data_IF_499744046351
#
_entry.id   IF_499744046351
#
_cell.length_a   1.000
_cell.length_b   1.000
_cell.length_c   1.000
_cell.angle_alpha   90.00
_cell.angle_beta   90.00
_cell.angle_gamma   90.00
#
_symmetry.space_group_name_H-M   'P 1'
#
loop_
_entity.id
_entity.type
_entity.pdbx_description
1 polymer ?
#
# COMPACT_ATOMS: atom_id res chain seq x y z
N UNK A 1 15.69 -19.13 -23.12
CA UNK A 1 16.46 -18.57 -21.54
C UNK A 1 15.13 -17.40 -21.19
N UNK A 2 14.75 -16.26 -22.22
CA UNK A 2 14.02 -15.26 -21.36
C UNK A 2 12.32 -15.81 -21.39
N UNK A 3 11.76 -16.88 -22.57
CA UNK A 3 10.75 -17.41 -21.80
C UNK A 3 10.42 -18.27 -21.02
N UNK A 4 11.13 -19.15 -20.16
CA UNK A 4 11.00 -19.55 -18.88
C UNK A 4 11.05 -18.83 -17.99
N UNK A 5 11.74 -18.11 -17.47
CA UNK A 5 12.10 -16.60 -16.29
C UNK A 5 10.39 -16.29 -16.50
N UNK A 6 9.81 -15.36 -17.62
CA UNK A 6 8.78 -14.78 -17.45
C UNK A 6 7.74 -15.14 -17.16
N UNK A 7 7.51 -16.94 -18.18
CA UNK A 7 6.55 -17.90 -16.92
C UNK A 7 6.39 -18.19 -15.80
N UNK A 8 7.80 -18.00 -15.33
CA UNK A 8 7.92 -18.02 -13.74
C UNK A 8 7.71 -16.89 -12.70
N UNK A 9 7.76 -15.42 -13.42
CA UNK A 9 6.89 -14.14 -13.03
C UNK A 9 5.44 -13.90 -13.03
N UNK A 10 5.41 -14.05 -14.01
CA UNK A 10 3.37 -14.15 -14.57
C UNK A 10 3.04 -15.25 -15.06
N UNK A 11 1.77 -15.29 -15.02
CA UNK A 11 1.01 -16.38 -15.99
C UNK A 11 0.71 -16.72 -17.33
N UNK A 12 0.90 -17.56 -17.60
CA UNK A 12 0.98 -17.26 -19.55
C UNK A 12 -0.29 -16.38 -19.94
N UNK A 13 -1.42 -16.63 -19.52
CA UNK A 13 -2.64 -15.83 -19.76
C UNK A 13 -2.98 -14.99 -18.65
N UNK A 14 -3.47 -14.12 -18.94
CA UNK A 14 -4.40 -13.16 -17.92
C UNK A 14 -6.00 -12.78 -18.77
N UNK A 15 -6.70 -12.62 -17.72
CA UNK A 15 -7.81 -12.02 -18.09
C UNK A 15 -8.00 -10.51 -18.69
N UNK A 16 -8.84 -10.07 -19.39
CA UNK A 16 -8.81 -9.00 -20.72
C UNK A 16 -9.24 -7.72 -19.67
N UNK A 17 -10.70 -8.15 -18.79
CA UNK A 17 -11.03 -7.33 -17.95
C UNK A 17 -10.02 -6.47 -16.68
N UNK A 18 -8.63 -7.53 -16.40
CA UNK A 18 -8.18 -6.91 -15.45
C UNK A 18 -7.02 -6.28 -15.76
N UNK A 19 -6.82 -6.34 -17.27
CA UNK A 19 -6.45 -5.10 -17.75
C UNK A 19 -6.95 -3.96 -17.98
N UNK A 20 -7.47 -3.69 -17.73
CA UNK A 20 -8.44 -2.56 -17.89
C UNK A 20 -7.97 -1.97 -16.63
N UNK A 21 -7.58 -0.27 -16.91
CA UNK A 21 -7.05 0.75 -16.31
C UNK A 21 -8.06 1.27 -15.01
N UNK A 22 -9.74 1.25 -15.66
CA UNK A 22 -10.79 1.93 -14.49
C UNK A 22 -10.82 0.28 -13.68
N UNK A 23 -10.20 -0.70 -14.23
CA UNK A 23 -10.72 -1.98 -13.01
C UNK A 23 -9.54 -1.99 -11.77
N UNK A 24 -8.14 -2.31 -12.72
CA UNK A 24 -6.74 -1.82 -11.49
C UNK A 24 -6.66 -0.89 -10.73
N UNK A 25 -6.31 0.16 -11.69
CA UNK A 25 -6.13 1.66 -11.46
C UNK A 25 -4.24 1.15 -11.60
N UNK A 26 -3.95 0.16 -11.80
CA UNK A 26 -2.51 0.03 -11.70
C UNK A 26 -1.76 -0.16 -10.47
N UNK A 27 -2.78 0.23 -9.23
CA UNK A 27 -2.19 0.94 -7.64
C UNK A 27 -1.45 -0.51 -7.41
N UNK A 28 -1.63 -1.77 -7.39
CA UNK A 28 -0.85 -3.21 -6.75
C UNK A 28 0.30 -3.03 -7.06
N UNK A 29 0.30 -2.37 -8.57
CA UNK A 29 1.46 -2.90 -9.43
C UNK A 29 2.75 -1.38 -9.08
N UNK A 30 1.83 -0.16 -9.24
CA UNK A 30 2.27 0.91 -8.92
C UNK A 30 3.36 1.25 -7.67
N UNK A 31 2.50 0.27 -6.20
CA UNK A 31 2.95 0.09 -5.29
C UNK A 31 4.36 -0.39 -5.08
N UNK A 32 4.72 -1.46 -5.65
CA UNK A 32 5.48 -2.62 -6.03
C UNK A 32 6.88 -2.14 -6.42
N UNK A 33 6.06 -0.99 -7.53
CA UNK A 33 7.35 -0.40 -8.21
C UNK A 33 7.99 0.40 -7.46
N UNK A 34 6.82 1.59 -6.36
CA UNK A 34 7.64 2.65 -5.85
C UNK A 34 8.49 2.32 -4.36
N UNK A 35 8.22 0.21 -4.12
CA UNK A 35 8.84 -0.11 -3.30
C UNK A 35 9.96 -0.07 -3.49
N UNK A 36 10.41 -0.89 -4.84
CA UNK A 36 11.39 -0.81 -5.31
C UNK A 36 12.31 0.62 -5.50
N UNK A 37 12.05 1.53 -6.11
CA UNK A 37 12.70 2.84 -5.68
C UNK A 37 13.16 3.28 -4.62
N UNK A 38 12.70 3.10 -3.70
CA UNK A 38 12.73 3.30 -1.78
C UNK A 38 14.05 1.98 -2.05
N UNK A 39 13.72 1.10 -2.33
CA UNK A 39 15.10 -0.08 -1.47
C UNK A 39 15.99 0.81 -2.41
N UNK A 40 16.25 1.03 -3.65
CA UNK A 40 17.40 1.35 -4.47
C UNK A 40 17.86 2.92 -4.19
N UNK A 41 16.88 3.70 -4.15
CA UNK A 41 17.45 4.83 -3.09
C UNK A 41 17.78 4.93 -1.91
N UNK A 42 17.42 3.89 -1.23
CA UNK A 42 17.52 3.53 0.48
C UNK A 42 19.05 3.43 0.51
N UNK A 43 19.41 2.17 -0.57
CA UNK A 43 20.48 1.61 -0.09
C UNK A 43 21.49 2.40 -0.75
N UNK A 44 21.48 3.41 -1.60
CA UNK A 44 22.37 4.35 -1.94
C UNK A 44 22.22 5.74 -1.02
N UNK A 45 21.59 6.07 -0.23
CA UNK A 45 21.54 6.92 1.00
C UNK A 45 21.96 6.58 2.32
N UNK A 46 22.10 5.09 2.31
CA UNK A 46 22.94 4.45 3.56
C UNK A 46 24.53 4.79 3.03
N UNK A 47 25.01 5.11 2.25
CA UNK A 47 26.32 5.24 1.91
C UNK A 47 26.68 6.50 2.41
N UNK A 48 25.80 7.41 2.50
CA UNK A 48 26.10 8.81 2.80
C UNK A 48 25.57 9.15 4.20
N UNK A 49 24.90 8.24 5.41
CA UNK A 49 24.39 8.63 6.19
C UNK A 49 24.97 7.45 7.60
N UNK A 50 25.04 8.17 8.34
CA UNK A 50 26.01 7.94 9.54
C UNK A 50 25.26 8.02 10.62
N UNK A 51 24.31 7.01 11.50
CA UNK A 51 23.14 6.90 12.35
C UNK A 51 23.60 7.14 13.81
N UNK A 52 24.14 8.74 13.97
CA UNK A 52 24.79 8.89 14.98
C UNK A 52 24.31 10.32 15.34
N UNK A 53 23.81 11.16 16.15
CA UNK A 53 23.34 11.95 16.21
C UNK A 53 23.90 13.48 16.31
N UNK A 54 25.24 13.24 16.69
CA UNK A 54 25.88 14.23 15.63
C UNK A 54 26.52 14.45 14.11
N UNK A 55 26.09 13.24 13.77
CA UNK A 55 26.44 13.43 12.40
C UNK A 55 24.75 12.95 11.42
N UNK A 56 24.40 12.78 11.90
CA UNK A 56 22.68 12.32 11.35
C UNK A 56 22.04 13.93 10.30
N UNK A 57 22.27 14.61 11.01
CA UNK A 57 21.82 16.12 10.49
C UNK A 57 22.86 16.67 9.60
N UNK A 58 23.82 16.39 9.81
CA UNK A 58 24.76 16.79 9.06
C UNK A 58 25.00 16.00 7.55
N UNK A 59 25.05 14.71 8.26
CA UNK A 59 24.74 14.05 6.80
C UNK A 59 23.76 14.47 5.68
N UNK A 60 22.18 14.86 6.14
CA UNK A 60 21.13 15.53 5.82
C UNK A 60 21.89 16.81 4.97
N UNK A 61 22.41 18.03 5.04
CA UNK A 61 22.91 18.56 4.99
C UNK A 61 24.05 18.62 3.82
N UNK A 62 24.86 17.79 3.99
CA UNK A 62 25.93 17.33 3.26
C UNK A 62 25.31 16.85 1.59
N UNK A 63 23.85 15.78 2.00
CA UNK A 63 23.44 15.55 0.42
C UNK A 63 22.41 16.61 -0.19
N UNK A 64 21.95 17.66 0.80
CA UNK A 64 21.35 19.04 0.04
C UNK A 64 22.27 19.96 -0.52
N UNK A 65 23.80 19.89 -0.46
CA UNK A 65 24.51 20.79 -0.82
C UNK A 65 25.62 20.67 -1.14
N UNK A 66 26.54 19.40 -0.68
CA UNK A 66 27.44 19.02 -0.76
C UNK A 66 27.34 17.81 -2.11
N UNK A 67 26.97 17.00 -2.06
CA UNK A 67 26.59 15.60 -2.86
C UNK A 67 26.34 15.84 -4.17
N UNK A 68 26.99 15.82 -5.48
CA UNK A 68 26.08 16.03 -6.68
C UNK A 68 25.42 14.67 -7.03
N UNK A 69 23.90 15.66 -7.35
CA UNK A 69 22.47 14.93 -7.19
C UNK A 69 21.57 14.28 -6.28
N UNK A 70 22.49 14.67 -4.81
CA UNK A 70 21.99 13.92 -3.53
C UNK A 70 20.75 14.69 -3.57
N UNK A 71 20.50 15.96 -3.76
CA UNK A 71 18.99 16.51 -3.24
C UNK A 71 18.13 15.64 -4.28
N UNK A 72 18.02 15.37 -5.43
CA UNK A 72 18.00 14.38 -6.12
C UNK A 72 17.08 13.02 -5.47
N UNK A 73 18.30 12.77 -5.17
CA UNK A 73 18.20 11.20 -4.60
C UNK A 73 17.49 11.12 -3.28
N UNK A 74 17.65 12.29 -2.31
CA UNK A 74 17.23 12.35 -1.20
C UNK A 74 15.28 13.11 -1.14
N UNK A 75 15.23 13.44 -2.36
CA UNK A 75 13.79 14.09 -2.57
C UNK A 75 13.10 12.89 -3.26
N UNK A 76 13.68 12.32 -4.13
CA UNK A 76 12.62 11.14 -4.35
C UNK A 76 12.52 9.96 -3.76
N UNK A 77 13.89 9.63 -2.76
CA UNK A 77 13.69 8.52 -1.41
C UNK A 77 12.04 8.91 -0.53
N UNK A 78 12.27 10.44 -0.67
CA UNK A 78 10.61 11.54 0.39
C UNK A 78 9.67 11.19 -0.48
N UNK A 79 9.56 11.55 -1.62
CA UNK A 79 8.73 11.40 -2.71
C UNK A 79 7.60 10.22 -2.80
N UNK A 80 8.79 9.32 -2.96
CA UNK A 80 8.35 7.86 -3.43
C UNK A 80 7.26 7.11 -2.07
N UNK A 81 8.12 7.75 -1.18
CA UNK A 81 7.32 7.21 0.44
C UNK A 81 6.16 7.78 0.42
N UNK A 82 5.86 8.93 0.38
CA UNK A 82 4.65 9.74 0.08
C UNK A 82 3.83 9.29 -0.56
N UNK A 83 4.02 8.96 -2.26
CA UNK A 83 3.04 8.47 -3.11
C UNK A 83 2.51 6.72 -2.46
N UNK A 84 4.15 6.21 -2.08
CA UNK A 84 3.40 4.65 -1.63
C UNK A 84 2.31 4.66 -0.69
N UNK A 85 2.76 5.61 0.69
CA UNK A 85 1.15 5.39 1.39
C UNK A 85 -0.36 6.03 0.88
N UNK A 86 -0.31 7.07 -0.02
CA UNK A 86 -1.25 7.21 -0.60
C UNK A 86 -1.65 6.12 -1.79
N UNK A 87 -0.98 5.39 -2.81
CA UNK A 87 -1.40 4.08 -3.52
C UNK A 87 -1.42 2.82 -2.81
N UNK A 88 -1.04 2.94 -1.81
CA UNK A 88 -1.61 1.57 -0.32
C UNK A 88 -2.49 1.79 -0.29
N UNK A 89 -3.08 3.30 0.15
CA UNK A 89 -4.62 3.38 0.51
C UNK A 89 -5.53 3.13 -0.99
N UNK A 90 -4.99 3.44 -1.30
CA UNK A 90 -6.67 3.87 -2.85
C UNK A 90 -6.09 2.25 -3.05
N UNK A 91 -5.17 1.73 -3.28
CA UNK A 91 -5.33 0.45 -3.54
C UNK A 91 -6.02 -0.88 -2.20
N UNK A 92 -6.04 -0.44 -1.16
CA UNK A 92 -7.18 -1.14 -0.42
C UNK A 92 -8.33 -0.65 -0.55
N UNK A 93 -8.50 0.66 -0.74
CA UNK A 93 -9.83 0.80 -1.46
C UNK A 93 -10.38 0.16 -2.40
N UNK A 94 -10.05 0.57 -3.42
CA UNK A 94 -9.94 -0.82 -4.51
C UNK A 94 -10.03 -2.11 -4.21
N UNK A 95 -9.35 -2.52 -3.50
CA UNK A 95 -9.77 -4.19 -3.25
C UNK A 95 -11.05 -4.04 -2.47
N UNK A 96 -11.28 -3.11 -1.47
CA UNK A 96 -12.16 -3.77 -0.61
C UNK A 96 -13.73 -3.17 -2.00
N UNK A 97 -13.35 -2.04 -2.42
CA UNK A 97 -15.01 -1.52 -3.31
C UNK A 97 -15.28 -2.44 -4.49
N UNK A 98 -14.21 -3.42 -5.01
CA UNK A 98 -14.36 -4.48 -6.04
C UNK A 98 -14.62 -5.99 -4.80
N UNK A 99 -14.33 -5.88 -3.81
CA UNK A 99 -14.92 -7.41 -3.14
C UNK A 99 -13.36 -8.53 -3.68
N UNK A 100 -12.56 -8.00 -3.67
CA UNK A 100 -11.67 -8.72 -4.19
C UNK A 100 -11.00 -9.14 -3.30
N UNK A 101 -11.01 -8.81 -1.96
CA UNK A 101 -10.94 -9.93 -0.64
C UNK A 101 -11.49 -11.00 -0.48
N UNK A 102 -12.54 -11.66 -1.35
CA UNK A 102 -13.23 -12.25 -0.81
C UNK A 102 -12.58 -13.60 -1.57
N UNK A 103 -13.37 -14.69 -0.91
CA UNK A 103 -12.56 -16.39 -0.84
C UNK A 103 -12.73 -16.00 -2.65
N UNK A 104 -11.40 -17.16 -3.36
CA UNK A 104 -9.89 -17.70 -2.13
C UNK A 104 -9.29 -16.47 -1.72
N UNK A 105 -9.11 -15.78 -1.83
CA UNK A 105 -8.15 -14.13 -1.56
C UNK A 105 -8.07 -13.79 -0.25
N UNK A 106 -8.93 -14.32 0.36
CA UNK A 106 -8.96 -13.70 2.17
C UNK A 106 -8.07 -13.56 2.95
N UNK A 107 -6.91 -14.76 2.67
CA UNK A 107 -5.36 -14.49 3.36
C UNK A 107 -4.52 -13.71 2.56
N UNK A 108 -4.90 -13.31 1.16
CA UNK A 108 -4.16 -12.27 0.44
C UNK A 108 -4.63 -10.90 0.64
N UNK A 109 -5.71 -10.95 1.40
CA UNK A 109 -6.35 -9.45 2.28
C UNK A 109 -5.32 -9.53 3.60
N UNK A 110 -5.58 -10.46 4.32
CA UNK A 110 -4.62 -10.02 5.53
C UNK A 110 -3.20 -10.00 5.16
N UNK A 111 -2.82 -10.27 4.54
CA UNK A 111 -1.14 -9.80 3.92
C UNK A 111 -1.20 -8.42 3.68
N UNK A 112 -2.38 -7.91 2.69
CA UNK A 112 -2.72 -6.67 2.20
C UNK A 112 -2.40 -5.75 4.03
N UNK A 113 -3.51 -6.56 4.56
CA UNK A 113 -3.32 -5.23 5.91
C UNK A 113 -1.95 -5.29 6.58
N UNK A 114 -1.38 -6.42 6.48
CA UNK A 114 0.20 -6.97 6.93
C UNK A 114 1.51 -5.65 6.18
N UNK A 115 0.90 -5.35 5.01
CA UNK A 115 1.57 -4.51 4.91
C UNK A 115 1.08 -3.14 4.53
N UNK A 116 -0.55 -3.04 4.57
CA UNK A 116 -0.33 -1.53 5.13
C UNK A 116 0.42 -0.78 6.15
N UNK A 117 -0.01 -1.54 7.39
CA UNK A 117 0.67 -1.53 8.54
C UNK A 117 2.63 -1.17 8.72
N UNK A 118 3.15 -2.42 7.70
CA UNK A 118 4.15 -2.00 7.14
C UNK A 118 4.85 -1.02 6.39
N UNK A 119 4.08 -0.57 5.74
CA UNK A 119 4.75 0.78 4.66
C UNK A 119 4.15 1.81 5.72
N UNK A 120 2.81 2.48 6.88
CA UNK A 120 3.14 2.96 7.60
C UNK A 120 4.15 3.31 8.59
N UNK A 121 4.62 1.93 8.93
CA UNK A 121 5.60 1.73 9.85
C UNK A 121 7.07 2.26 9.17
N UNK A 122 7.98 1.45 7.83
CA UNK A 122 8.39 1.76 7.46
C UNK A 122 8.73 3.98 6.93
N UNK A 123 7.72 4.40 6.62
CA UNK A 123 7.90 5.41 6.46
C UNK A 123 7.45 6.34 7.73
N UNK A 124 7.58 5.57 9.08
CA UNK A 124 7.57 6.92 10.19
C UNK A 124 8.82 6.35 10.30
N UNK A 125 9.38 5.09 10.68
CA UNK A 125 11.26 4.77 11.23
C UNK A 125 12.02 6.13 10.10
N UNK A 126 11.42 5.70 8.53
CA UNK A 126 12.44 6.60 7.99
C UNK A 126 12.16 7.95 8.09
N UNK A 127 11.29 8.26 9.10
CA UNK A 127 10.75 10.38 9.25
C UNK A 127 11.97 10.32 10.27
N UNK A 128 12.04 9.54 11.47
CA UNK A 128 12.90 9.82 12.20
C UNK A 128 14.75 9.94 12.02
N UNK A 129 15.02 9.36 10.92
CA UNK A 129 16.64 9.26 10.72
C UNK A 129 17.21 10.43 9.96
N UNK A 130 16.23 12.02 9.81
CA UNK A 130 17.15 12.87 9.72
C UNK A 130 17.68 13.70 10.62
N UNK A 131 17.22 13.53 12.04
CA UNK A 131 17.22 13.86 13.24
C UNK A 131 17.40 15.66 13.03
N UNK A 132 16.37 15.95 12.57
CA UNK A 132 15.74 16.92 12.53
C UNK A 132 14.63 17.28 13.58
N UNK A 133 14.42 18.70 13.81
CA UNK A 133 13.63 18.93 15.29
C UNK A 133 11.79 17.61 15.15
N UNK A 134 11.71 17.93 13.80
CA UNK A 134 10.26 17.19 13.64
C UNK A 134 10.21 15.63 14.36
N UNK A 135 11.42 14.79 13.38
CA UNK A 135 12.09 13.81 13.54
C UNK A 135 11.82 13.62 15.23
N UNK A 136 12.75 14.17 15.88
CA UNK A 136 13.26 14.22 17.67
C UNK A 136 11.98 13.74 18.33
N UNK A 137 11.15 14.92 18.16
CA UNK A 137 9.41 14.89 18.58
C UNK A 137 8.70 14.17 18.18
N UNK A 138 8.81 13.19 16.95
CA UNK A 138 8.11 12.24 16.51
C UNK A 138 8.47 11.20 17.19
N UNK A 139 9.56 10.60 17.46
CA UNK A 139 10.36 9.31 18.07
C UNK A 139 9.45 9.79 19.89
N UNK A 140 9.61 10.90 19.84
CA UNK A 140 8.96 10.97 21.26
C UNK A 140 7.43 11.27 21.61
N UNK A 141 7.01 11.24 20.29
CA UNK A 141 5.19 11.29 20.57
C UNK A 141 4.89 9.76 20.18
N UNK A 142 5.95 8.85 19.22
CA UNK A 142 5.15 7.40 18.93
C UNK A 142 5.97 6.45 19.83
N UNK A 143 6.92 6.58 20.57
CA UNK A 143 8.05 5.97 21.72
C UNK A 143 6.42 6.20 23.10
N UNK A 144 5.90 7.70 23.11
CA UNK A 144 4.76 7.41 24.71
C UNK A 144 3.55 6.97 23.93
N UNK A 145 2.98 7.13 22.85
CA UNK A 145 2.00 6.00 22.66
C UNK A 145 2.01 4.22 22.81
N UNK A 146 3.36 4.23 21.96
CA UNK A 146 3.82 2.70 22.40
C UNK A 146 3.95 2.39 23.99
N UNK A 147 4.23 3.60 24.90
CA UNK A 147 4.15 3.38 26.29
C UNK A 147 2.70 3.04 26.69
N UNK A 148 1.75 2.99 26.31
CA UNK A 148 0.08 3.22 26.34
C UNK A 148 -0.18 1.47 26.31
N UNK A 149 0.26 0.70 25.25
CA UNK A 149 0.31 -0.59 25.08
C UNK A 149 -0.12 -1.40 26.13
N UNK A 150 -1.38 -1.54 26.36
CA UNK A 150 -1.53 -3.11 27.10
C UNK A 150 -0.83 -3.95 27.21
N UNK A 151 -0.27 -4.01 29.12
CA UNK A 151 0.87 -4.93 29.44
C UNK A 151 1.71 -5.15 28.91
N UNK A 152 2.36 -4.82 27.98
CA UNK A 152 3.73 -4.46 27.72
C UNK A 152 4.42 -3.22 27.15
N UNK A 153 3.96 -2.21 27.29
CA UNK A 153 4.07 -0.81 26.89
C UNK A 153 5.38 -0.49 27.50
N UNK A 154 5.59 -0.47 28.37
CA UNK A 154 6.69 0.11 28.80
C UNK A 154 7.96 -0.72 28.60
N UNK A 155 7.73 -2.14 28.10
CA UNK A 155 8.99 -2.50 27.89
C UNK A 155 9.13 -2.51 26.26
N UNK A 156 8.18 -2.21 25.97
CA UNK A 156 8.28 -1.79 24.34
C UNK A 156 8.53 -0.16 23.96
N UNK A 157 8.33 0.37 24.58
CA UNK A 157 9.04 1.76 25.08
C UNK A 157 10.69 1.59 25.24
N UNK A 158 10.68 1.02 26.49
CA UNK A 158 12.27 0.95 26.63
C UNK A 158 13.40 0.22 25.31
N UNK A 159 12.59 -0.87 25.30
CA UNK A 159 12.95 -1.23 23.70
C UNK A 159 13.59 -1.06 22.58
N UNK A 160 12.49 -0.06 22.38
CA UNK A 160 12.51 1.12 21.02
C UNK A 160 13.61 2.34 21.37
N UNK A 161 13.77 2.74 22.51
CA UNK A 161 14.39 3.80 22.78
C UNK A 161 16.17 3.32 23.10
N UNK A 162 15.81 2.56 23.40
CA UNK A 162 17.25 1.31 24.27
C UNK A 162 17.63 2.06 25.19
N UNK A 163 16.67 2.55 25.94
CA UNK A 163 17.11 3.18 27.28
C UNK A 163 16.03 3.89 27.80
N UNK A 164 15.96 5.25 28.83
CA UNK A 164 14.56 6.02 29.28
C UNK A 164 14.72 7.18 28.73
N UNK A 165 15.66 8.14 27.88
CA UNK A 165 16.34 9.09 27.28
C UNK A 165 15.98 8.57 25.29
N UNK A 166 15.99 9.28 24.52
CA UNK A 166 15.90 9.23 23.05
C UNK A 166 17.72 9.88 22.49
N UNK A 167 18.36 8.98 22.65
CA UNK A 167 19.81 9.55 21.92
C UNK A 167 20.19 8.77 21.00
N UNK A 168 21.94 8.45 20.95
CA UNK A 168 22.18 7.41 20.13
C UNK A 168 21.78 6.00 19.60
N UNK A 169 21.35 5.62 21.08
CA UNK A 169 20.90 4.12 20.92
C UNK A 169 19.40 4.03 20.52
N UNK A 170 18.67 4.80 20.30
CA UNK A 170 17.30 4.89 20.12
C UNK A 170 17.78 5.11 18.18
N UNK A 171 18.60 6.20 17.86
CA UNK A 171 18.88 6.68 16.07
C UNK A 171 18.93 5.17 15.61
N UNK A 172 20.32 4.56 16.29
CA UNK A 172 20.48 3.43 15.62
C UNK A 172 19.44 1.82 15.28
N UNK A 173 18.48 2.28 16.46
CA UNK A 173 17.41 1.32 16.76
C UNK A 173 16.61 1.42 15.48
N UNK A 174 16.54 2.47 15.58
CA UNK A 174 15.16 2.81 14.28
C UNK A 174 16.09 2.86 12.83
N UNK A 175 17.41 2.99 12.20
CA UNK A 175 17.88 2.78 11.68
C UNK A 175 18.25 1.59 10.95
N UNK A 176 18.56 0.54 11.95
CA UNK A 176 18.66 -0.58 11.79
C UNK A 176 16.68 -1.30 11.26
N UNK A 177 16.23 -0.68 11.72
CA UNK A 177 14.75 -1.09 11.79
C UNK A 177 14.16 -0.58 10.59
N UNK A 178 14.49 0.40 10.05
CA UNK A 178 13.80 1.22 8.63
C UNK A 178 15.31 0.41 7.74
N UNK A 179 16.23 0.70 7.61
CA UNK A 179 17.17 0.24 6.49
C UNK A 179 17.02 -1.24 6.21
N UNK A 180 16.94 -2.22 7.32
CA UNK A 180 17.07 -3.69 7.45
C UNK A 180 15.77 -4.97 7.47
N UNK A 181 15.65 -4.48 8.70
CA UNK A 181 14.54 -5.12 9.42
C UNK A 181 13.54 -5.37 8.93
N UNK A 182 12.28 -4.07 8.86
CA UNK A 182 11.27 -3.97 7.99
C UNK A 182 11.34 -3.83 6.47
N UNK A 183 12.25 -3.26 5.37
CA UNK A 183 12.56 -3.73 4.28
C UNK A 183 12.23 -4.97 4.12
N UNK A 184 13.28 -6.18 4.81
CA UNK A 184 13.21 -7.34 4.24
C UNK A 184 11.56 -8.01 4.57
N UNK A 185 11.10 -8.17 6.00
CA UNK A 185 9.92 -8.18 6.14
C UNK A 185 8.91 -7.45 5.08
N UNK A 186 9.20 -6.54 4.75
CA UNK A 186 7.81 -6.07 3.44
C UNK A 186 8.53 -6.80 2.41
N UNK A 187 9.89 -7.06 1.95
CA UNK A 187 9.74 -7.96 0.71
C UNK A 187 9.43 -9.19 0.71
N UNK A 188 9.62 -9.88 2.08
CA UNK A 188 9.06 -11.29 1.92
C UNK A 188 7.82 -11.24 1.69
N UNK A 189 6.93 -10.46 2.86
CA UNK A 189 5.25 -10.38 2.42
C UNK A 189 4.89 -9.98 1.19
N UNK A 190 5.37 -9.16 0.20
CA UNK A 190 5.27 -8.72 -1.14
C UNK A 190 4.88 -9.80 -1.90
N UNK A 191 6.46 -10.57 -1.88
CA UNK A 191 6.46 -11.80 -2.48
C UNK A 191 5.64 -12.65 -2.43
N UNK A 192 5.06 -13.07 -0.86
CA UNK A 192 4.11 -13.56 -0.75
C UNK A 192 2.72 -13.47 -1.29
N UNK A 193 2.41 -12.29 -0.89
CA UNK A 193 1.27 -11.25 -1.84
C UNK A 193 1.11 -11.82 -3.39
N UNK A 194 2.04 -11.26 -4.02
CA UNK A 194 1.96 -11.34 -5.37
C UNK A 194 2.21 -12.71 -5.88
N UNK A 195 2.76 -13.51 -5.21
CA UNK A 195 2.65 -15.13 -5.63
C UNK A 195 0.81 -15.56 -5.05
N UNK A 196 0.22 -15.21 -4.22
CA UNK A 196 -1.27 -15.26 -3.88
C UNK A 196 -1.99 -14.92 -5.11
N UNK A 197 -1.44 -13.45 -5.49
CA UNK A 197 -2.38 -12.81 -6.48
C UNK A 197 -2.34 -13.70 -8.03
N UNK A 198 -0.74 -14.38 -8.04
CA UNK A 198 -0.84 -14.88 -9.38
C UNK A 198 -1.19 -16.52 -9.49
N UNK A 199 -1.02 -17.22 -8.41
CA UNK A 199 -1.87 -18.20 -8.06
C UNK A 199 -3.50 -18.49 -8.16
N UNK A 200 -3.99 -17.47 -7.47
CA UNK A 200 -5.41 -17.19 -7.24
C UNK A 200 -6.21 -15.96 -8.52
N UNK A 201 -5.74 -15.87 -9.19
CA UNK A 201 -5.78 -14.74 -10.09
C UNK A 201 -6.61 -13.52 -10.06
N UNK A 202 -6.77 -12.54 -10.55
CA UNK A 202 -7.46 -11.20 -9.92
C UNK A 202 -8.95 -12.02 -10.12
N UNK A 203 -9.92 -10.76 -9.06
CA UNK A 203 -10.86 -10.65 -8.94
C UNK A 203 -11.68 -10.71 -10.23
N UNK A 204 -12.43 -11.24 -10.95
CA UNK A 204 -13.46 -11.25 -12.37
C UNK A 204 -14.59 -10.81 -12.15
N UNK A 205 -15.53 -9.99 -13.19
CA UNK A 205 -16.80 -9.98 -12.90
C UNK A 205 -17.76 -11.80 -12.91
N UNK A 206 -18.88 -11.73 -12.25
CA UNK A 206 -19.05 -13.33 -13.05
C UNK A 206 -19.47 -13.06 -13.96
N UNK A 207 -19.22 -14.60 -14.62
CA UNK A 207 -19.95 -14.75 -15.91
C UNK A 207 -21.33 -14.52 -16.14
N UNK A 208 -21.44 -13.57 -17.11
CA UNK A 208 -23.29 -13.36 -17.41
C UNK A 208 -23.54 -14.85 -17.81
N UNK A 209 -24.87 -14.89 -17.28
CA UNK A 209 -25.66 -16.44 -17.21
C UNK A 209 -25.55 -16.50 -18.75
N UNK A 210 -25.20 -17.86 -18.70
CA UNK A 210 -24.93 -18.90 -19.55
C UNK A 210 -26.03 -18.68 -20.67
N UNK A 211 -26.53 -18.23 -21.86
CA UNK A 211 -27.61 -18.20 -22.51
C UNK A 211 -28.44 -19.67 -22.41
N UNK A 212 -29.61 -19.31 -22.16
CA UNK A 212 -30.35 -20.56 -22.14
C UNK A 212 -29.79 -21.55 -23.14
N UNK A 213 -29.96 -23.17 -22.53
CA UNK A 213 -29.55 -23.90 -23.55
C UNK A 213 -30.18 -24.40 -24.58
N UNK A 214 -29.98 -23.86 -25.81
CA UNK A 214 -30.67 -24.02 -26.82
C UNK A 214 -30.45 -25.40 -27.39
N UNK A 215 -31.92 -26.28 -27.07
CA UNK A 215 -31.77 -27.80 -27.78
C UNK A 215 -31.27 -27.67 -28.71
N UNK A 216 -30.35 -28.05 -29.81
CA UNK A 216 -30.06 -27.79 -30.95
C UNK A 216 -31.07 -28.77 -31.68
N UNK A 217 -32.07 -27.88 -32.77
CA UNK A 217 -32.89 -28.83 -33.32
C UNK A 217 -32.14 -30.02 -34.18
N UNK A 218 -32.49 -31.19 -33.77
CA UNK A 218 -31.86 -32.11 -35.04
C UNK A 218 -31.50 -31.66 -36.01
N UNK A 219 -30.39 -32.42 -36.81
CA UNK A 219 -29.79 -31.26 -37.80
C UNK A 219 -28.92 -30.69 -38.08
N UNK A 220 -29.03 -29.38 -37.07
CA UNK A 220 -28.81 -27.85 -36.96
C UNK A 220 -27.20 -28.25 -36.85
N UNK A 221 -25.84 -28.02 -37.62
CA UNK A 221 -24.87 -27.82 -37.45
C UNK A 221 -24.16 -26.43 -37.06
N UNK A 222 -23.57 -26.06 -36.01
CA UNK A 222 -23.02 -24.82 -36.29
C UNK A 222 -22.10 -24.76 -37.77
N UNK A 223 -21.88 -23.71 -38.19
CA UNK A 223 -20.96 -23.27 -39.44
C UNK A 223 -19.49 -23.12 -38.53
N UNK A 224 -18.49 -24.35 -38.73
CA UNK A 224 -17.69 -24.73 -38.14
C UNK A 224 -16.28 -23.87 -38.69
N UNK A 225 -15.32 -22.96 -38.38
CA UNK A 225 -14.35 -23.23 -38.98
C UNK A 225 -13.23 -23.86 -38.82
N UNK A 226 -13.53 -24.91 -38.19
CA UNK A 226 -12.34 -26.03 -38.02
C UNK A 226 -12.84 -27.62 -38.87
N UNK A 227 -12.04 -27.82 -38.89
CA UNK A 227 -12.09 -29.10 -39.67
C UNK A 227 -12.56 -30.49 -38.66
N UNK A 228 -13.41 -30.98 -38.56
CA UNK A 228 -13.52 -32.37 -37.50
C UNK A 228 -13.42 -33.44 -38.00
N UNK A 229 -12.70 -34.20 -37.32
CA UNK A 229 -12.62 -35.90 -37.75
C UNK A 229 -14.13 -36.88 -37.87
N UNK A 230 -13.72 -37.45 -38.13
CA UNK A 230 -15.08 -38.28 -37.73
C UNK A 230 -15.14 -39.09 -36.43
N UNK A 231 -14.61 -39.19 -35.61
CA UNK A 231 -15.16 -39.06 -34.17
C UNK A 231 -16.31 -38.35 -33.63
N UNK A 232 -16.34 -36.94 -34.12
CA UNK A 232 -17.57 -35.82 -34.14
C UNK A 232 -18.54 -36.59 -34.53
N UNK A 233 -19.00 -37.69 -35.19
CA UNK A 233 -20.05 -38.00 -36.03
C UNK A 233 -20.69 -39.25 -35.06
N UNK A 234 -19.79 -39.43 -33.96
CA UNK A 234 -20.24 -40.63 -32.96
C UNK A 234 -21.37 -39.76 -32.35
N UNK A 235 -22.85 -40.59 -32.10
CA UNK A 235 -23.69 -40.05 -31.08
C UNK A 235 -23.13 -40.30 -29.55
N UNK A 236 -22.76 -39.45 -29.13
CA UNK A 236 -22.76 -39.07 -27.75
C UNK A 236 -23.80 -38.07 -26.75
N UNK A 237 -24.21 -39.03 -25.95
CA UNK A 237 -25.27 -39.28 -24.89
C UNK A 237 -24.42 -37.63 -24.63
N UNK A 238 -25.68 -36.16 -24.70
CA UNK A 238 -24.80 -35.29 -24.70
C UNK A 238 -24.13 -34.79 -23.21
N UNK A 239 -23.34 -34.37 -23.88
CA UNK A 239 -22.09 -34.09 -22.78
C UNK A 239 -22.72 -32.94 -22.47
N UNK A 240 -22.58 -32.18 -21.24
CA UNK A 240 -22.88 -30.96 -20.62
C UNK A 240 -21.76 -30.26 -21.80
N UNK A 241 -22.41 -29.35 -22.51
CA UNK A 241 -21.26 -28.14 -23.15
C UNK A 241 -21.09 -27.55 -21.94
N UNK A 242 -19.97 -27.58 -21.70
CA UNK A 242 -19.54 -26.75 -20.41
C UNK A 242 -18.76 -25.70 -21.42
N UNK A 243 -19.57 -24.69 -22.33
CA UNK A 243 -19.53 -23.65 -22.60
C UNK A 243 -19.01 -22.42 -21.73
N UNK A 244 -17.84 -22.68 -20.79
CA UNK A 244 -17.99 -21.64 -19.95
C UNK A 244 -16.58 -21.15 -21.09
N UNK A 245 -17.15 -20.34 -21.96
CA UNK A 245 -16.46 -19.70 -23.14
C UNK A 245 -14.74 -19.71 -22.36
N UNK A 246 -13.62 -19.98 -22.67
CA UNK A 246 -12.47 -19.49 -21.96
C UNK A 246 -11.97 -18.06 -22.66
N UNK A 247 -12.74 -17.69 -23.17
CA UNK A 247 -12.22 -16.66 -24.34
C UNK A 247 -12.13 -15.21 -23.91
N UNK A 248 -12.38 -14.45 -22.75
CA UNK A 248 -11.40 -13.13 -22.32
C UNK A 248 -10.30 -13.09 -21.87
N UNK A 249 -9.34 -14.28 -22.00
CA UNK A 249 -8.20 -14.15 -21.90
C UNK A 249 -7.28 -13.96 -22.81
N UNK A 250 -6.07 -12.93 -22.18
CA UNK A 250 -4.68 -12.76 -23.52
C UNK A 250 -3.62 -12.74 -23.07
N UNK A 251 -2.63 -13.41 -23.87
CA UNK A 251 -1.20 -13.62 -23.99
C UNK A 251 -0.75 -12.63 -22.81
N UNK A 252 -0.04 -12.57 -21.68
CA UNK A 252 0.70 -11.97 -21.16
C UNK A 252 1.15 -11.08 -21.90
N UNK A 253 2.58 -12.19 -22.92
CA UNK A 253 2.91 -10.98 -23.41
C UNK A 253 1.93 -10.41 -25.01
N UNK A 254 2.23 -9.62 -25.58
CA UNK A 254 2.71 -8.34 -25.04
C UNK A 254 1.99 -7.71 -24.25
N UNK A 255 0.42 -8.08 -24.36
CA UNK A 255 -0.31 -6.75 -23.45
C UNK A 255 -0.05 -6.21 -22.39
N UNK A 256 0.39 -7.34 -21.35
CA UNK A 256 0.30 -6.96 -19.77
C UNK A 256 1.98 -6.51 -19.63
N UNK A 257 2.90 -6.88 -20.04
CA UNK A 257 3.97 -6.58 -20.27
C UNK A 257 4.31 -5.09 -20.88
N UNK A 258 3.68 -4.87 -21.86
CA UNK A 258 3.86 -3.43 -22.18
C UNK A 258 3.02 -2.32 -21.27
N UNK A 259 1.51 -2.82 -20.69
CA UNK A 259 1.38 -2.05 -19.82
C UNK A 259 2.21 -1.94 -18.32
N UNK A 260 2.56 -2.95 -17.82
CA UNK A 260 3.61 -3.20 -16.98
C UNK A 260 5.04 -2.12 -16.88
N UNK A 261 5.68 -1.86 -18.50
CA UNK A 261 6.39 -0.84 -18.50
C UNK A 261 6.05 0.38 -18.62
N UNK A 262 5.09 0.61 -19.41
CA UNK A 262 4.34 1.44 -19.18
C UNK A 262 4.04 2.93 -17.86
N UNK A 263 3.06 2.04 -16.56
CA UNK A 263 3.49 2.42 -15.40
C UNK A 263 4.83 2.72 -14.63
N UNK A 264 5.74 1.73 -14.93
CA UNK A 264 6.81 1.91 -14.17
C UNK A 264 6.94 3.13 -14.85
N UNK A 265 7.29 3.29 -16.42
CA UNK A 265 8.44 4.90 -17.20
C UNK A 265 7.22 5.77 -16.12
N UNK A 266 5.70 5.28 -16.17
CA UNK A 266 4.68 6.61 -15.67
C UNK A 266 5.34 7.25 -14.10
N UNK A 267 5.82 6.19 -13.18
CA UNK A 267 6.12 6.64 -11.89
C UNK A 267 7.50 6.90 -11.99
N UNK A 268 8.51 6.44 -12.50
CA UNK A 268 9.87 7.05 -12.84
C UNK A 268 9.29 8.51 -13.05
N UNK A 269 9.44 8.97 -14.17
CA UNK A 269 8.89 10.44 -14.44
C UNK A 269 7.93 11.23 -13.24
N UNK A 270 6.92 10.62 -12.97
CA UNK A 270 6.30 11.34 -12.11
C UNK A 270 7.45 11.54 -10.66
N UNK A 271 7.91 10.70 -10.52
CA UNK A 271 8.85 10.86 -9.56
C UNK A 271 10.29 11.58 -9.78
N UNK A 272 10.95 11.69 -10.94
CA UNK A 272 11.51 12.91 -11.02
C UNK A 272 11.33 13.91 -11.25
N UNK A 273 10.23 14.30 -11.67
CA UNK A 273 9.36 15.32 -11.69
C UNK A 273 9.18 15.60 -10.52
N UNK A 274 8.78 15.15 -9.18
CA UNK A 274 8.31 15.35 -8.07
C UNK A 274 9.97 16.27 -7.52
N UNK A 275 10.85 14.92 -7.52
CA UNK A 275 12.30 15.13 -7.37
C UNK A 275 13.24 16.65 -7.31
N UNK A 276 13.09 16.93 -8.44
CA UNK A 276 13.46 18.05 -9.44
C UNK A 276 12.69 19.49 -9.01
N UNK A 277 11.47 19.52 -8.85
CA UNK A 277 10.52 20.54 -8.75
C UNK A 277 10.02 20.94 -7.15
N UNK A 278 10.46 19.87 -6.18
CA UNK A 278 9.74 19.89 -5.04
C UNK A 278 11.32 19.71 -3.96
N UNK A 279 12.09 20.12 -3.26
CA UNK A 279 12.54 19.84 -2.10
C UNK A 279 11.90 19.16 -1.13
N UNK A 280 12.43 18.39 -0.42
CA UNK A 280 12.02 17.69 0.87
C UNK A 280 11.97 18.04 1.48
N UNK A 281 11.51 18.69 3.01
CA UNK A 281 11.42 19.42 3.74
C UNK A 281 13.09 19.18 4.99
N UNK A 282 13.62 19.97 5.42
CA UNK A 282 14.41 19.63 6.59
C UNK A 282 14.49 20.78 7.22
N UNK A 283 13.51 20.37 8.72
CA UNK A 283 13.82 21.58 9.47
C UNK A 283 14.86 21.86 10.62
N UNK A 284 15.16 22.48 11.14
CA UNK A 284 16.30 22.96 12.30
C UNK A 284 17.15 21.96 13.05
N UNK A 285 17.88 21.68 13.23
CA UNK A 285 18.99 20.59 14.40
C UNK A 285 17.72 20.11 15.38
N UNK A 286 17.70 18.99 15.92
CA UNK A 286 17.04 18.37 17.12
C UNK A 286 17.54 19.21 17.91
N UNK A 287 16.46 20.19 18.56
CA UNK A 287 16.81 20.44 20.50
C UNK A 287 15.95 19.65 21.20
N UNK A 288 16.40 19.13 21.84
CA UNK A 288 15.30 18.98 22.79
C UNK A 288 14.74 19.36 23.82
N UNK A 289 14.72 20.54 24.14
CA UNK A 289 14.58 21.52 25.16
C UNK A 289 13.15 22.48 24.50
N UNK A 290 13.66 22.24 22.99
CA UNK A 290 12.59 23.42 22.50
C UNK A 290 11.49 22.73 21.41
N UNK A 291 10.26 22.48 22.28
CA UNK A 291 8.95 21.66 21.18
C UNK A 291 8.71 22.80 20.18
N UNK A 292 8.48 22.28 18.91
CA UNK A 292 8.28 23.23 17.87
C UNK A 292 6.56 23.19 18.29
N UNK A 293 6.24 23.97 17.46
CA UNK A 293 4.09 24.41 18.18
C UNK A 293 3.75 25.38 16.85
N UNK A 294 2.92 24.77 16.13
CA UNK A 294 2.42 23.54 16.51
C UNK A 294 3.58 22.37 15.84
N UNK A 295 3.78 21.09 17.24
CA UNK A 295 4.58 19.90 16.75
C UNK A 295 3.90 18.88 15.63
N UNK A 296 3.64 19.05 13.83
CA UNK A 296 2.98 17.99 13.10
C UNK A 296 3.78 16.92 12.59
N UNK A 297 2.55 15.47 13.04
CA UNK A 297 3.09 14.73 12.54
C UNK A 297 3.17 14.45 10.82
N UNK A 298 3.83 13.76 10.07
CA UNK A 298 3.66 13.59 8.73
C UNK A 298 2.40 13.41 8.65
N UNK A 299 1.74 13.92 7.01
CA UNK A 299 -0.04 14.58 6.89
C UNK A 299 -0.64 12.76 7.47
N UNK A 300 -0.16 11.68 6.64
CA UNK A 300 -0.84 10.35 6.81
C UNK A 300 -0.59 9.68 8.39
N UNK A 301 -0.54 10.56 9.60
CA UNK A 301 -0.22 10.50 10.52
C UNK A 301 -1.04 11.61 11.28
N UNK A 302 -1.20 12.48 10.52
CA UNK A 302 -1.84 13.95 11.14
C UNK A 302 -3.58 13.16 11.79
N UNK A 303 -4.51 12.06 11.07
CA UNK A 303 -5.83 11.92 11.50
C UNK A 303 -5.52 11.15 13.17
N UNK A 304 -4.56 10.17 13.12
CA UNK A 304 -3.78 9.78 14.44
C UNK A 304 -3.87 10.61 15.49
N UNK A 305 -3.02 11.35 15.45
CA UNK A 305 -2.50 12.85 15.86
C UNK A 305 -3.85 13.27 16.30
N UNK A 306 -5.37 13.79 15.11
CA UNK A 306 -5.93 14.19 16.22
C UNK A 306 -6.68 13.42 17.21
N UNK A 307 -6.82 11.93 17.06
CA UNK A 307 -7.44 10.97 17.53
C UNK A 307 -6.55 11.05 19.28
N UNK A 308 -5.51 11.25 19.16
CA UNK A 308 -4.26 11.41 20.62
C UNK A 308 -4.61 12.41 21.13
N UNK A 309 -4.71 13.07 20.66
CA UNK A 309 -5.20 14.67 21.11
C UNK A 309 -6.11 14.91 22.14
N UNK A 310 -6.77 14.01 22.18
CA UNK A 310 -8.29 13.97 23.29
C UNK A 310 -8.21 12.52 24.21
N UNK A 311 -7.51 11.72 23.62
CA UNK A 311 -7.06 10.32 24.53
C UNK A 311 -5.72 9.79 24.13
N UNK A 312 -4.34 9.79 24.32
CA UNK A 312 -3.24 8.50 23.74
C UNK A 312 -3.75 6.91 23.37
N UNK A 313 -4.05 6.73 24.90
CA UNK A 313 -4.96 5.91 24.75
C UNK A 313 -6.12 5.12 23.55
N UNK A 314 -6.80 5.33 24.18
CA UNK A 314 -8.12 5.74 23.32
C UNK A 314 -7.60 6.09 21.37
N UNK A 315 -7.44 6.88 21.48
CA UNK A 315 -6.96 7.79 19.89
C UNK A 315 -5.69 6.89 19.27
N UNK A 316 -4.53 6.32 20.26
CA UNK A 316 -3.22 6.25 20.22
C UNK A 316 -3.10 4.37 19.86
N UNK A 317 -4.09 3.64 20.49
CA UNK A 317 -3.98 2.39 20.77
C UNK A 317 -5.10 1.56 20.54
N UNK A 318 -6.09 1.94 20.80
CA UNK A 318 -7.74 1.49 20.57
C UNK A 318 -8.56 1.52 19.51
N UNK A 319 -8.67 2.60 19.60
CA UNK A 319 -9.51 2.87 17.73
C UNK A 319 -8.64 2.14 16.59
N UNK A 320 -7.30 2.52 16.81
CA UNK A 320 -6.41 1.86 15.65
C UNK A 320 -6.18 0.63 15.96
N UNK A 321 -5.97 -0.07 17.05
CA UNK A 321 -6.42 -1.63 17.25
C UNK A 321 -7.61 -2.18 16.82
N UNK A 322 -8.84 -1.78 17.14
CA UNK A 322 -9.79 -2.11 16.42
C UNK A 322 -10.41 -1.89 15.23
N UNK A 323 -9.65 -0.82 14.41
CA UNK A 323 -9.81 -0.36 12.96
C UNK A 323 -9.14 -1.59 12.18
N UNK A 324 -7.62 -2.00 12.94
CA UNK A 324 -7.15 -3.48 12.34
C UNK A 324 -7.34 -4.50 12.45
N UNK A 325 -8.39 -5.14 13.42
CA UNK A 325 -8.50 -6.27 13.70
C UNK A 325 -10.05 -6.27 12.84
N UNK A 326 -10.86 -4.93 12.65
CA UNK A 326 -12.18 -4.50 11.51
C UNK A 326 -11.37 -5.39 10.22
N UNK A 327 -10.31 -4.65 9.94
CA UNK A 327 -9.93 -4.88 8.44
C UNK A 327 -9.56 -6.47 8.32
N UNK A 328 -8.69 -7.13 9.07
CA UNK A 328 -8.21 -8.52 9.37
C UNK A 328 -9.97 -9.27 8.71
N UNK A 329 -10.51 -8.76 10.27
CA UNK A 329 -12.03 -9.71 10.42
C UNK A 329 -12.93 -9.80 9.23
N UNK A 330 -12.88 -8.84 8.56
CA UNK A 330 -14.05 -8.26 7.41
C UNK A 330 -14.11 -9.40 6.43
N UNK A 331 -13.59 -10.05 6.04
CA UNK A 331 -13.08 -10.85 4.49
C UNK A 331 -13.86 -12.62 5.19
N UNK A 332 -13.93 -12.75 6.51
CA UNK A 332 -14.67 -13.81 7.39
C UNK A 332 -15.91 -13.36 7.79
N UNK A 333 -16.63 -12.24 8.12
CA UNK A 333 -17.77 -11.62 8.70
C UNK A 333 -18.49 -11.02 7.50
N UNK A 334 -18.10 -10.66 6.07
CA UNK A 334 -18.84 -10.42 5.38
C UNK A 334 -19.25 -11.54 4.38
N UNK A 335 -19.94 -11.68 4.57
CA UNK A 335 -21.05 -13.27 4.20
C UNK A 335 -21.62 -13.18 2.83
N UNK A 336 -21.75 -12.24 1.89
CA UNK A 336 -22.21 -11.96 0.56
C UNK A 336 -21.45 -12.57 -0.46
N UNK A 337 -21.47 -13.61 -0.84
CA UNK A 337 -20.84 -13.89 -2.28
C UNK A 337 -21.13 -13.48 -3.58
N UNK A 338 -21.52 -12.77 -3.88
CA UNK A 338 -22.17 -11.85 -5.30
C UNK A 338 -21.42 -10.56 -4.89
N UNK A 339 -21.43 -9.88 -6.60
CA UNK A 339 -20.40 -8.52 -6.43
C UNK A 339 -19.33 -8.98 -6.44
N UNK A 340 -18.38 -9.87 -6.63
CA UNK A 340 -16.80 -9.89 -6.46
C UNK A 340 -16.66 -9.35 -8.29
N UNK A 341 -15.60 -8.44 -8.05
CA UNK A 341 -15.11 -8.20 -9.80
C UNK A 341 -15.95 -7.00 -9.69
N UNK A 342 -17.09 -6.47 -9.26
CA UNK A 342 -17.34 -5.32 -9.72
C UNK A 342 -17.73 -3.67 -8.71
N UNK A 343 -17.29 -2.67 -9.09
CA UNK A 343 -17.20 -2.09 -8.00
C UNK A 343 -18.34 -1.18 -7.73
N UNK A 344 -18.27 -1.16 -6.61
CA UNK A 344 -19.45 -0.77 -5.82
C UNK A 344 -20.95 -1.61 -5.55
N UNK A 345 -20.58 -2.88 -6.23
CA UNK A 345 -22.03 -4.12 -6.15
C UNK A 345 -23.09 -3.95 -5.33
N UNK A 346 -24.07 -3.14 -6.02
CA UNK A 346 -25.54 -3.44 -5.09
C UNK A 346 -25.55 -4.27 -3.98
N UNK A 347 -25.41 -5.52 -3.86
CA UNK A 347 -25.49 -6.43 -3.14
C UNK A 347 -24.83 -6.63 -1.44
N UNK A 348 -23.44 -5.59 -2.05
CA UNK A 348 -22.68 -4.90 -0.85
C UNK A 348 -22.86 -3.43 -0.38
N UNK A 349 -23.46 -3.11 -0.83
CA UNK A 349 -24.23 -1.34 -0.90
C UNK A 349 -23.88 -1.23 0.84
N UNK A 350 -24.13 -2.22 2.04
CA UNK A 350 -24.08 -2.10 3.11
C UNK A 350 -23.10 -2.56 3.56
N UNK A 351 -21.73 -3.13 3.43
CA UNK A 351 -20.51 -2.97 3.36
C UNK A 351 -19.70 -1.90 2.73
N UNK A 352 -19.89 -1.45 1.80
CA UNK A 352 -19.21 -0.13 0.43
C UNK A 352 -19.62 0.88 1.56
N UNK A 353 -20.98 1.43 1.77
CA UNK A 353 -21.49 2.49 2.81
C UNK A 353 -20.64 2.69 3.89
N UNK A 354 -20.36 1.48 5.08
CA UNK A 354 -19.57 1.56 6.30
C UNK A 354 -17.92 1.53 6.07
N UNK A 355 -17.28 0.91 4.78
CA UNK A 355 -15.97 1.16 4.75
C UNK A 355 -15.72 2.81 3.85
N UNK A 356 -16.73 2.87 2.52
CA UNK A 356 -16.46 4.76 2.54
C UNK A 356 -16.47 5.59 3.95
N UNK A 357 -17.82 5.54 4.66
CA UNK A 357 -17.58 6.11 5.82
C UNK A 357 -16.64 6.88 6.89
N UNK A 358 -15.66 5.00 6.91
CA UNK A 358 -14.53 4.79 7.28
C UNK A 358 -13.24 5.46 7.24
N UNK A 359 -12.87 5.17 5.53
CA UNK A 359 -12.06 6.01 5.29
C UNK A 359 -12.25 7.05 4.63
N UNK A 360 -13.24 7.90 4.35
CA UNK A 360 -13.57 9.09 4.48
C UNK A 360 -13.42 9.87 5.65
N UNK A 361 -13.66 9.35 6.96
CA UNK A 361 -13.62 9.67 7.83
C UNK A 361 -12.24 10.03 8.36
N UNK A 362 -11.12 8.90 7.86
CA UNK A 362 -9.86 8.76 7.79
C UNK A 362 -9.13 9.95 6.97
N UNK A 363 -9.86 10.40 6.39
CA UNK A 363 -9.26 11.90 5.06
C UNK A 363 -9.64 12.62 5.99
N UNK A 364 -10.90 12.77 6.27
CA UNK A 364 -11.57 14.12 6.89
C UNK A 364 -10.50 14.35 8.24
N UNK A 365 -10.49 13.70 9.25
CA UNK A 365 -9.54 13.55 10.35
C UNK A 365 -7.84 14.25 10.02
N UNK A 366 -7.33 13.72 8.95
CA UNK A 366 -6.46 13.89 7.87
C UNK A 366 -6.13 15.57 7.37
N UNK A 367 -7.24 15.58 6.67
CA UNK A 367 -7.41 17.11 6.29
C UNK A 367 -7.64 18.30 7.39
N UNK A 368 -8.16 17.81 8.50
CA UNK A 368 -8.27 18.82 9.84
C UNK A 368 -6.85 18.79 10.55
N UNK A 369 -6.35 17.98 11.02
CA UNK A 369 -5.21 18.29 11.28
C UNK A 369 -4.04 18.81 10.24
N UNK A 370 -4.12 18.84 9.06
CA UNK A 370 -3.24 19.48 8.08
C UNK A 370 -3.29 20.75 8.12
N UNK A 371 -4.55 21.58 7.61
CA UNK A 371 -5.31 22.58 7.29
C UNK A 371 -5.71 23.34 9.06
N UNK A 372 -6.73 22.84 9.38
CA UNK A 372 -7.89 23.37 10.48
C UNK A 372 -6.64 23.47 12.15
N UNK A 373 -5.72 22.75 12.25
CA UNK A 373 -5.04 22.74 13.39
C UNK A 373 -3.72 23.80 13.55
N UNK A 374 -3.71 24.43 14.50
CA UNK A 374 -2.69 25.67 14.77
C UNK A 374 -1.76 25.71 15.95
N UNK A 375 -1.31 26.31 16.85
CA UNK A 375 -0.26 26.43 17.82
C UNK A 375 -1.19 26.13 18.94
N UNK A 376 -1.03 25.16 20.08
CA UNK A 376 -1.10 24.11 21.19
C UNK A 376 -2.17 23.74 20.76
N UNK A 377 -1.89 23.19 19.35
CA UNK A 377 -3.22 22.08 18.54
C UNK A 377 -4.71 22.31 18.67
N UNK A 378 -4.74 23.86 18.70
CA UNK A 378 -5.79 24.81 18.88
C UNK A 378 -6.83 24.65 17.16
N UNK A 379 -7.84 24.81 17.28
CA UNK A 379 -8.59 24.95 16.15
C UNK A 379 -8.25 26.23 15.52
N UNK A 380 -7.82 26.38 14.03
CA UNK A 380 -7.25 27.87 13.62
C UNK A 380 -8.17 27.62 11.97
N UNK A 381 -8.70 29.03 11.67
CA UNK A 381 -9.31 28.75 10.12
C UNK A 381 -8.22 28.92 9.52
N UNK A 382 -8.25 28.23 8.16
CA UNK A 382 -6.63 29.02 7.46
C UNK A 382 -6.72 30.22 6.99
N UNK A 383 -8.26 30.68 6.82
CA UNK A 383 -8.18 31.94 6.43
C UNK A 383 -8.29 32.95 7.04
N UNK A 384 -8.06 32.69 8.78
CA UNK A 384 -8.32 33.90 9.73
C UNK A 384 -6.46 34.06 9.47
N UNK A 385 -6.36 35.94 9.48
CA UNK A 385 -5.21 35.82 9.54
C UNK A 385 -4.17 35.71 10.50
#
# INVERSE_FOLDING_TARGET
>A
MISSLVLHIHPAKVQRHSLRASYTLGLGLTSAYLFGVLIVTGVVLMLYYTPHPLDAYRNMKDLQFVVTFGPVLRNMHRWAAHAMVVVVFLHMCRVFFTGAYKEPRQFNWVLGVGLLLLTLGLSFTGYLLPWDQLAFWAITVGSNIAGYAPGLGAEIKYLLLGGNVIESGALLRFYVLHCVILPLLAAMLIAMHVYRVRKDGLSAPPAAEPPPIEEMAPGRFPPSTRSYGLMALADRPAQPVVESEPDDEVLTWPHLLYREVLVLLAVLIALHAAALLFNAPLEEIADPTRTPNPAKAPWYFLGLQELVSYSALIGGVLVPTLLVLALVLVPYLDPVPRGVGVWFAPERSRANRIFAALASAAVALTLVGMFFRGPNWAWVWPWTP
#
